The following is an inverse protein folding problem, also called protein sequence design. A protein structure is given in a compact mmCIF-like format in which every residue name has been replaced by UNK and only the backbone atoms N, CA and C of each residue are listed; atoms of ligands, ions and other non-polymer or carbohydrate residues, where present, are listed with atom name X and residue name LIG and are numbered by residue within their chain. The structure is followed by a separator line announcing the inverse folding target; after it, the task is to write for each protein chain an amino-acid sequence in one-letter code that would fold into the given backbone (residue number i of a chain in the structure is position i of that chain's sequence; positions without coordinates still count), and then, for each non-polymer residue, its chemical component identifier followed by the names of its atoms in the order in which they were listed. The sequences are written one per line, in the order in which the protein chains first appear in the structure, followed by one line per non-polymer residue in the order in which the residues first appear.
data_IF_177590935600
#
_entry.id   IF_177590935600
#
_cell.length_a   1.000
_cell.length_b   1.000
_cell.length_c   1.000
_cell.angle_alpha   90.00
_cell.angle_beta   90.00
_cell.angle_gamma   90.00
#
_symmetry.space_group_name_H-M   'P 1'
#
loop_
_entity.id
_entity.type
_entity.pdbx_description
1 polymer ?
#
# COMPACT_ATOMS: atom_id res chain seq x y z
N UNK A 1 6.17 11.21 6.26
CA UNK A 1 5.58 11.81 5.19
C UNK A 1 5.85 11.50 4.04
N UNK A 2 5.57 11.61 3.13
CA UNK A 2 6.00 11.32 1.78
C UNK A 2 5.68 12.79 0.59
N UNK A 3 6.86 13.06 -0.07
CA UNK A 3 6.36 13.95 -0.63
C UNK A 3 7.23 13.36 -2.29
N UNK A 4 6.72 13.93 -3.08
CA UNK A 4 6.90 13.84 -4.65
C UNK A 4 7.13 15.00 -5.59
N UNK A 5 8.19 15.58 -6.19
CA UNK A 5 8.46 16.12 -7.07
C UNK A 5 8.51 16.02 -8.29
N UNK A 6 8.22 16.79 -8.92
CA UNK A 6 8.32 16.72 -10.62
C UNK A 6 8.50 15.45 -10.90
N UNK A 7 7.86 14.43 -10.93
CA UNK A 7 7.92 13.23 -10.71
C UNK A 7 7.35 12.79 -12.06
N UNK A 8 8.45 12.34 -13.22
CA UNK A 8 8.23 11.89 -14.33
C UNK A 8 8.77 10.61 -14.90
N UNK A 9 7.70 9.89 -15.09
CA UNK A 9 8.27 8.32 -15.58
C UNK A 9 8.04 7.44 -16.55
N UNK A 10 9.40 7.26 -17.44
CA UNK A 10 9.33 6.71 -18.97
C UNK A 10 9.51 4.87 -17.89
N UNK A 11 8.69 3.65 -18.85
CA UNK A 11 8.92 2.86 -18.99
C UNK A 11 9.59 2.08 -20.81
N UNK A 12 9.05 3.44 -21.31
CA UNK A 12 9.09 3.23 -23.16
C UNK A 12 9.48 4.97 -23.46
N UNK A 13 9.39 5.17 -24.46
CA UNK A 13 9.53 6.41 -25.14
C UNK A 13 8.39 7.00 -24.48
N UNK A 14 7.03 7.25 -24.43
CA UNK A 14 6.09 8.23 -23.73
C UNK A 14 6.37 8.10 -22.16
N UNK A 15 6.09 9.18 -21.57
CA UNK A 15 5.57 9.14 -20.18
C UNK A 15 4.19 8.47 -20.04
N UNK A 16 4.66 8.12 -18.75
CA UNK A 16 3.39 7.00 -17.90
C UNK A 16 3.28 8.47 -16.53
N UNK A 17 4.00 8.86 -15.85
CA UNK A 17 3.76 9.54 -15.05
C UNK A 17 4.64 11.23 -15.35
N UNK A 18 3.84 12.72 -15.70
CA UNK A 18 4.21 13.71 -16.24
C UNK A 18 4.08 14.95 -15.21
N UNK A 19 5.67 15.28 -14.73
CA UNK A 19 5.69 16.40 -13.88
C UNK A 19 4.70 16.47 -12.28
N UNK A 20 4.33 15.36 -12.26
CA UNK A 20 3.69 14.59 -10.77
C UNK A 20 4.07 15.70 -9.37
N UNK A 21 3.48 16.32 -8.81
CA UNK A 21 3.86 16.42 -7.39
C UNK A 21 2.73 16.43 -6.77
N UNK A 22 2.74 15.81 -5.37
CA UNK A 22 2.18 15.54 -4.45
C UNK A 22 2.88 15.69 -2.58
N UNK A 23 1.99 15.70 -1.69
CA UNK A 23 2.53 15.46 -0.47
C UNK A 23 1.36 14.81 0.42
N UNK A 24 2.03 13.91 1.16
CA UNK A 24 0.94 12.87 2.50
C UNK A 24 2.01 13.02 3.49
N UNK A 25 1.02 14.35 4.76
CA UNK A 25 1.33 13.98 5.74
C UNK A 25 1.54 12.34 6.53
N UNK A 26 2.00 12.71 7.27
CA UNK A 26 2.47 11.09 8.15
C UNK A 26 0.64 11.04 8.83
N UNK A 27 0.82 9.94 9.14
CA UNK A 27 -1.04 9.47 9.92
C UNK A 27 -2.17 9.37 8.97
N UNK A 28 -1.74 10.46 7.54
CA UNK A 28 -2.92 10.89 6.81
C UNK A 28 -3.41 9.06 5.78
N UNK A 29 -4.57 9.24 5.78
CA UNK A 29 -5.28 8.27 4.39
C UNK A 29 -5.58 8.67 3.97
N UNK A 30 -5.22 8.46 2.73
CA UNK A 30 -5.22 9.04 1.24
C UNK A 30 -5.97 7.91 0.16
N UNK A 31 -6.60 8.31 -0.48
CA UNK A 31 -7.09 8.22 -2.25
C UNK A 31 -6.39 8.33 -3.49
N UNK A 32 -6.01 7.32 -4.17
CA UNK A 32 -5.89 7.65 -5.25
C UNK A 32 -6.71 6.99 -6.42
N UNK A 33 -7.49 7.94 -6.81
CA UNK A 33 -8.10 7.18 -8.52
C UNK A 33 -8.41 7.81 -9.31
N UNK A 34 -8.71 7.39 -10.01
CA UNK A 34 -8.99 7.71 -11.65
C UNK A 34 -9.07 7.22 -12.51
N UNK A 35 -9.13 7.22 -13.62
CA UNK A 35 -9.10 6.10 -14.77
C UNK A 35 -8.14 4.44 -14.55
N UNK A 36 -8.59 3.61 -15.16
CA UNK A 36 -7.66 2.69 -15.89
C UNK A 36 -6.37 2.99 -16.21
N UNK A 37 -4.87 2.79 -16.55
CA UNK A 37 -3.73 2.95 -16.94
C UNK A 37 -3.69 4.23 -16.77
N UNK A 38 -4.17 5.44 -16.18
CA UNK A 38 -3.61 6.69 -15.91
C UNK A 38 -2.36 6.77 -15.30
N UNK A 39 -1.88 5.92 -14.77
CA UNK A 39 -0.83 5.69 -14.21
C UNK A 39 -0.88 5.16 -12.75
N UNK A 40 -1.60 5.18 -11.71
CA UNK A 40 -2.03 5.01 -10.11
C UNK A 40 -0.82 3.84 -10.00
N UNK A 41 -0.81 2.57 -10.64
CA UNK A 41 -0.68 1.64 -10.04
C UNK A 41 1.23 1.96 -10.45
N UNK A 42 1.76 2.74 -10.75
CA UNK A 42 3.31 3.27 -11.33
C UNK A 42 3.93 4.11 -10.14
N UNK A 43 2.98 5.18 -10.29
CA UNK A 43 2.65 5.72 -8.45
C UNK A 43 2.74 5.00 -7.38
N UNK A 44 2.46 4.21 -6.93
CA UNK A 44 2.81 3.14 -5.97
C UNK A 44 3.74 2.66 -5.67
N UNK A 45 4.37 2.14 -7.24
CA UNK A 45 5.26 1.47 -7.22
C UNK A 45 6.35 2.31 -7.01
N UNK A 46 6.20 3.64 -6.93
CA UNK A 46 7.48 4.87 -7.09
C UNK A 46 7.68 5.44 -5.32
N UNK A 47 6.66 5.05 -4.58
CA UNK A 47 5.93 5.45 -3.34
C UNK A 47 6.98 4.32 -2.97
N UNK A 48 6.53 2.92 -2.90
CA UNK A 48 7.20 1.75 -2.27
C UNK A 48 8.90 1.77 -2.91
N UNK A 49 9.39 2.29 -3.38
CA UNK A 49 10.94 2.43 -4.35
C UNK A 49 10.77 0.95 -4.95
N UNK A 50 9.94 0.12 -5.48
CA UNK A 50 10.52 -0.71 -6.88
C UNK A 50 10.12 -0.51 -7.81
N UNK A 51 10.29 0.95 -7.87
CA UNK A 51 10.87 1.67 -9.44
C UNK A 51 11.83 2.42 -8.49
N UNK A 52 13.12 2.38 -9.66
CA UNK A 52 13.62 2.09 -10.09
C UNK A 52 14.56 0.45 -10.16
N UNK A 53 14.23 0.10 -8.56
CA UNK A 53 15.04 -0.72 -7.96
C UNK A 53 14.57 -2.59 -8.34
N UNK A 54 13.49 -2.69 -8.54
CA UNK A 54 12.50 -3.73 -8.70
C UNK A 54 12.25 -3.61 -10.01
N UNK A 55 11.98 -2.80 -10.86
CA UNK A 55 11.40 -2.53 -12.21
C UNK A 55 11.72 -1.33 -12.65
N UNK A 56 12.57 -1.60 -13.87
CA UNK A 56 13.22 -0.98 -14.59
C UNK A 56 12.38 0.44 -15.16
N UNK A 57 12.70 1.67 -15.02
CA UNK A 57 12.38 2.70 -15.50
C UNK A 57 12.98 3.98 -15.65
N UNK A 58 13.60 4.88 -16.88
CA UNK A 58 13.33 6.30 -16.51
C UNK A 58 12.94 6.72 -15.72
N UNK A 59 13.21 7.71 -14.52
CA UNK A 59 12.50 8.64 -13.42
C UNK A 59 13.24 9.71 -13.77
N UNK A 60 12.88 10.83 -13.59
CA UNK A 60 13.55 11.89 -13.49
C UNK A 60 11.95 12.82 -12.14
N UNK A 61 12.99 13.97 -11.23
CA UNK A 61 12.61 14.40 -10.24
C UNK A 61 12.66 13.65 -9.05
N UNK A 62 11.85 13.63 -7.78
CA UNK A 62 12.01 12.91 -6.21
C UNK A 62 11.15 12.34 -5.95
N UNK A 63 11.18 11.16 -5.18
CA UNK A 63 10.37 10.92 -4.14
C UNK A 63 11.43 10.62 -3.12
N UNK A 64 10.25 10.81 -1.76
CA UNK A 64 11.06 11.65 -0.62
C UNK A 64 10.01 10.65 0.05
N UNK A 65 10.37 9.51 1.32
CA UNK A 65 9.55 9.06 2.25
C UNK A 65 10.74 9.46 3.62
N UNK A 66 9.92 9.84 4.63
CA UNK A 66 10.21 10.21 6.06
C UNK A 66 11.54 10.62 6.17
N UNK A 67 12.17 11.65 5.13
CA UNK A 67 13.54 12.44 4.64
C UNK A 67 14.19 11.89 4.07
N UNK A 68 14.23 10.39 3.21
CA UNK A 68 14.92 9.85 2.54
C UNK A 68 14.72 10.09 1.47
N UNK A 69 15.11 10.03 0.73
CA UNK A 69 15.09 9.89 -0.79
C UNK A 69 15.03 7.86 -1.91
N UNK A 70 13.74 7.96 -2.02
CA UNK A 70 13.97 6.37 -2.56
C UNK A 70 14.88 5.86 -3.54
N UNK A 71 14.82 6.89 -4.52
CA UNK A 71 16.38 6.64 -5.86
C UNK A 71 17.72 6.68 -5.63
N UNK A 72 17.56 7.13 -4.13
CA UNK A 72 19.23 7.30 -4.20
C UNK A 72 19.34 5.52 -3.50
N UNK A 73 18.59 4.97 -2.81
CA UNK A 73 18.57 3.75 -1.76
C UNK A 73 18.65 2.80 -1.79
N UNK A 74 18.04 1.64 -1.53
CA UNK A 74 18.01 0.23 -2.09
C UNK A 74 16.72 -0.56 -2.18
N UNK A 75 16.15 -1.37 -2.40
CA UNK A 75 14.95 -1.86 -1.98
C UNK A 75 14.97 -2.08 -0.60
N UNK A 76 16.20 -2.71 -0.30
CA UNK A 76 15.29 -3.37 1.65
C UNK A 76 15.49 -1.86 2.43
N UNK A 77 16.08 -0.89 1.70
CA UNK A 77 15.93 0.45 2.56
C UNK A 77 14.46 1.11 2.78
N UNK A 78 14.27 0.96 1.31
CA UNK A 78 12.44 1.42 1.18
C UNK A 78 11.49 0.44 1.74
N UNK A 79 11.89 -0.73 2.02
CA UNK A 79 11.05 -1.79 2.54
C UNK A 79 10.47 -1.95 3.88
N UNK A 80 11.81 -1.12 4.85
CA UNK A 80 11.64 -0.65 6.05
C UNK A 80 10.85 0.17 6.59
N UNK A 81 10.50 0.96 5.61
CA UNK A 81 9.71 2.37 5.62
C UNK A 81 8.41 2.11 5.25
N UNK A 82 8.49 2.05 3.77
CA UNK A 82 7.12 1.45 2.90
C UNK A 82 6.78 0.35 2.85
N UNK A 83 5.35 -0.38 3.01
CA UNK A 83 5.07 -1.68 2.84
C UNK A 83 4.50 -1.39 1.68
N UNK A 84 4.05 -2.65 0.76
CA UNK A 84 3.18 -2.38 -0.53
C UNK A 84 2.16 -3.62 -0.06
N UNK A 85 0.93 -3.58 -0.77
CA UNK A 85 0.24 -4.72 -0.84
C UNK A 85 -0.62 -4.93 -2.21
N UNK A 86 0.16 -5.81 -3.16
CA UNK A 86 -0.50 -5.65 -4.68
C UNK A 86 -1.68 -6.57 -4.74
N UNK A 87 -2.16 -5.94 -5.98
CA UNK A 87 -3.66 -6.30 -6.14
C UNK A 87 -4.10 -7.78 -6.36
N UNK A 88 -3.25 -8.78 -6.43
CA UNK A 88 -3.36 -10.04 -6.41
C UNK A 88 -2.63 -10.67 -5.15
N UNK A 89 -3.24 -10.85 -3.92
CA UNK A 89 -3.21 -11.07 -2.65
C UNK A 89 -2.40 -12.40 -3.24
N UNK A 90 -3.06 -13.86 -3.43
CA UNK A 90 -2.27 -15.29 -4.01
C UNK A 90 -1.04 -15.20 -4.88
N UNK A 91 -0.84 -14.27 -5.14
CA UNK A 91 0.37 -13.85 -5.86
C UNK A 91 1.53 -13.76 -4.79
N UNK A 92 1.44 -13.00 -3.49
CA UNK A 92 2.05 -12.49 -2.27
C UNK A 92 2.04 -13.75 -1.28
N UNK A 93 1.40 -14.92 -1.75
CA UNK A 93 1.50 -16.10 -0.22
C UNK A 93 2.21 -17.26 -0.86
N UNK A 94 2.92 -17.01 -0.07
CA UNK A 94 3.62 -18.86 -0.39
C UNK A 94 4.55 -19.84 0.13
N UNK A 95 3.92 -19.52 1.63
CA UNK A 95 4.27 -20.12 2.62
C UNK A 95 3.16 -21.63 3.16
N UNK A 96 3.38 -22.43 4.32
CA UNK A 96 2.39 -23.66 4.26
C UNK A 96 1.39 -22.98 5.61
N UNK A 97 1.52 -22.41 5.88
CA UNK A 97 0.73 -21.50 7.15
C UNK A 97 1.00 -19.77 6.99
N UNK A 98 -0.20 -19.03 7.62
CA UNK A 98 -0.35 -17.92 7.59
C UNK A 98 0.78 -17.36 8.79
N UNK A 99 0.71 -17.99 9.67
CA UNK A 99 1.89 -17.73 10.72
C UNK A 99 3.37 -17.66 10.17
N UNK A 100 4.04 -18.54 9.25
CA UNK A 100 4.91 -18.74 8.72
C UNK A 100 5.36 -17.56 7.94
N UNK A 101 3.59 -17.08 6.69
CA UNK A 101 3.98 -16.04 5.58
C UNK A 101 3.79 -14.68 6.55
N UNK A 102 3.51 -14.41 7.70
CA UNK A 102 4.07 -13.25 8.10
C UNK A 102 5.15 -13.10 9.28
N UNK A 103 5.94 -14.38 9.12
CA UNK A 103 7.26 -14.19 9.92
C UNK A 103 8.53 -14.18 9.08
N UNK A 104 7.89 -14.26 7.51
CA UNK A 104 9.33 -14.48 6.93
C UNK A 104 9.65 -13.14 6.32
N UNK A 105 9.03 -12.10 6.51
CA UNK A 105 9.42 -10.39 6.78
C UNK A 105 10.68 -9.91 7.42
N UNK A 106 9.68 -10.13 8.94
CA UNK A 106 10.53 -9.83 9.91
C UNK A 106 12.09 -10.96 10.42
N UNK A 107 12.05 -12.35 9.81
CA UNK A 107 13.28 -13.17 9.96
C UNK A 107 13.97 -12.77 9.09
N UNK A 108 13.73 -11.94 7.70
CA UNK A 108 14.77 -11.52 6.61
C UNK A 108 15.17 -10.45 6.88
N UNK A 109 14.70 -9.21 8.12
CA UNK A 109 15.63 -8.49 8.72
C UNK A 109 16.23 -8.27 9.77
N UNK A 110 16.58 -9.74 9.74
CA UNK A 110 17.32 -10.29 11.17
C UNK A 110 16.81 -10.39 12.32
N UNK A 111 15.89 -10.78 12.62
CA UNK A 111 15.00 -10.09 14.25
C UNK A 111 15.36 -11.58 14.94
N UNK A 112 15.60 -11.59 15.90
CA UNK A 112 15.17 -12.97 16.91
C UNK A 112 14.28 -13.39 16.90
N UNK A 113 13.76 -14.38 16.78
CA UNK A 113 12.38 -15.63 17.12
C UNK A 113 11.33 -14.74 18.00
N UNK A 114 11.51 -14.19 19.16
CA UNK A 114 10.93 -13.61 20.16
C UNK A 114 10.45 -12.06 19.28
N UNK A 115 11.34 -11.50 18.81
CA UNK A 115 10.74 -10.39 18.03
C UNK A 115 9.64 -10.62 17.38
N UNK A 116 9.95 -11.84 16.17
CA UNK A 116 9.63 -12.53 15.37
C UNK A 116 7.96 -12.54 15.58
N UNK A 117 7.98 -13.26 16.75
CA UNK A 117 6.61 -13.40 17.44
C UNK A 117 5.48 -12.85 18.00
N UNK A 118 6.31 -11.64 18.54
CA UNK A 118 5.48 -10.33 19.02
C UNK A 118 5.35 -9.74 17.29
N UNK A 119 5.80 -9.62 16.46
CA UNK A 119 5.27 -8.88 15.15
C UNK A 119 4.40 -9.53 14.67
N UNK A 120 4.36 -10.72 14.62
CA UNK A 120 3.26 -11.88 13.89
C UNK A 120 1.72 -11.76 15.07
N UNK A 121 2.03 -11.92 16.52
CA UNK A 121 0.48 -11.58 16.93
C UNK A 121 0.55 -10.39 16.82
N UNK A 122 1.42 -9.27 16.72
CA UNK A 122 0.52 -7.80 16.77
C UNK A 122 -0.16 -7.77 15.38
N UNK A 123 0.23 -8.17 13.93
CA UNK A 123 -0.04 -8.17 13.16
C UNK A 123 -1.46 -8.62 12.63
N UNK A 124 -1.54 -10.20 13.12
CA UNK A 124 -2.95 -11.03 13.46
C UNK A 124 -4.11 -10.45 14.19
N UNK A 125 -3.77 -9.80 15.12
CA UNK A 125 -4.33 -8.96 16.17
C UNK A 125 -4.93 -7.15 15.41
N UNK A 126 -4.11 -7.13 14.62
CA UNK A 126 -4.53 -5.77 14.32
C UNK A 126 -4.92 -5.92 13.09
N UNK A 127 -5.12 -6.74 12.04
CA UNK A 127 -6.35 -7.17 11.29
C UNK A 127 -7.24 -7.85 11.37
N UNK A 128 -7.22 -8.38 12.90
CA UNK A 128 -8.37 -9.20 12.76
C UNK A 128 -8.44 -10.71 12.74
N UNK A 129 -7.34 -11.33 12.53
CA UNK A 129 -7.05 -12.99 11.81
C UNK A 129 -6.82 -13.64 12.93
N UNK A 130 -6.61 -13.59 14.04
CA UNK A 130 -5.63 -14.30 14.70
C UNK A 130 -6.20 -15.82 14.93
N UNK A 131 -7.81 -16.32 14.42
CA UNK A 131 -7.90 -17.69 14.63
C UNK A 131 -7.23 -18.04 12.94
N UNK A 132 -6.76 -17.52 11.87
CA UNK A 132 -6.50 -17.68 10.64
C UNK A 132 -4.91 -18.63 10.64
N UNK A 133 -4.24 -17.97 12.08
CA UNK A 133 -2.89 -18.23 12.04
C UNK A 133 -2.16 -19.56 11.58
N UNK A 134 -2.91 -20.82 11.59
CA UNK A 134 -2.54 -22.00 11.42
C UNK A 134 -2.87 -22.60 10.12
N UNK A 135 -4.04 -21.43 9.68
CA UNK A 135 -4.67 -21.87 8.39
C UNK A 135 -3.62 -21.87 7.46
N UNK A 136 -3.80 -22.85 6.51
CA UNK A 136 -3.07 -22.77 4.90
C UNK A 136 -3.74 -21.18 3.92
N UNK A 137 -2.69 -20.78 3.18
CA UNK A 137 -3.29 -19.42 2.41
C UNK A 137 -4.14 -19.92 1.24
N UNK A 138 -3.75 -21.26 0.97
CA UNK A 138 -4.58 -22.20 -0.43
C UNK A 138 -5.81 -22.49 -0.12
N UNK A 139 -5.94 -22.08 1.04
CA UNK A 139 -7.46 -22.59 1.72
C UNK A 139 -8.09 -21.50 2.37
N UNK A 140 -7.56 -20.65 2.28
CA UNK A 140 -8.36 -19.18 2.23
C UNK A 140 -9.16 -18.61 1.38
N UNK A 141 -10.46 -17.97 1.91
CA UNK A 141 -11.07 -17.36 0.73
C UNK A 141 -10.49 -15.83 0.50
N UNK A 142 -11.13 -15.36 -1.03
CA UNK A 142 -9.90 -14.21 -1.00
C UNK A 142 -10.16 -12.85 -0.47
N UNK A 143 -10.96 -12.35 0.32
CA UNK A 143 -10.88 -11.64 1.44
C UNK A 143 -9.84 -12.23 2.37
N UNK A 144 -9.74 -13.17 3.20
CA UNK A 144 -9.12 -13.77 4.06
C UNK A 144 -7.54 -14.04 3.48
N UNK A 145 -7.03 -13.86 2.47
CA UNK A 145 -5.75 -13.73 1.63
C UNK A 145 -5.05 -12.63 1.33
N UNK A 146 -6.65 -11.45 1.53
CA UNK A 146 -6.09 -10.08 1.46
C UNK A 146 -5.65 -9.75 2.52
N UNK A 147 -5.96 -9.86 3.77
CA UNK A 147 -6.24 -9.39 5.51
C UNK A 147 -4.51 -10.20 5.60
N UNK A 148 -4.46 -10.94 5.15
CA UNK A 148 -3.02 -12.05 5.42
C UNK A 148 -2.28 -11.56 5.03
N UNK A 149 -2.15 -10.77 3.73
CA UNK A 149 -1.29 -10.09 2.45
C UNK A 149 -0.78 -8.95 3.31
N UNK A 150 -2.04 -8.19 3.83
CA UNK A 150 -1.96 -7.34 4.59
C UNK A 150 -1.30 -7.33 5.88
N UNK A 151 -1.77 -8.32 6.81
CA UNK A 151 -0.74 -9.00 8.20
C UNK A 151 0.82 -9.26 7.80
N UNK A 152 1.25 -9.48 6.49
CA UNK A 152 2.84 -10.12 6.12
C UNK A 152 2.84 -8.83 6.21
N UNK A 153 2.57 -7.62 5.49
CA UNK A 153 3.18 -6.49 5.27
C UNK A 153 3.45 -5.62 6.64
N UNK A 154 2.11 -5.62 7.38
CA UNK A 154 2.39 -4.80 8.40
C UNK A 154 3.42 -5.57 9.90
N UNK A 155 3.79 -6.97 9.52
CA UNK A 155 4.44 -7.34 10.60
C UNK A 155 5.88 -6.83 10.43
N UNK A 156 6.42 -6.11 9.21
CA UNK A 156 7.61 -5.19 9.32
C UNK A 156 7.41 -4.04 9.90
N UNK A 157 6.52 -3.77 10.31
CA UNK A 157 6.00 -2.04 10.90
C UNK A 157 6.39 -1.17 9.85
N UNK A 158 5.69 -0.97 9.11
CA UNK A 158 5.86 -0.25 7.78
C UNK A 158 5.42 1.36 8.50
N UNK A 159 6.32 2.80 8.33
CA UNK A 159 5.75 3.55 8.52
C UNK A 159 4.21 4.38 7.58
N UNK A 160 4.27 3.83 6.22
CA UNK A 160 3.67 3.92 5.49
C UNK A 160 3.02 2.64 4.66
N UNK A 161 1.61 2.15 4.61
CA UNK A 161 1.60 1.31 3.49
C UNK A 161 0.66 1.99 2.32
N UNK A 162 1.07 0.92 1.34
CA UNK A 162 0.58 1.12 -0.40
C UNK A 162 -0.02 -0.04 -0.58
N UNK A 163 -1.57 0.74 -1.23
CA UNK A 163 -2.62 -0.57 -1.41
C UNK A 163 -2.78 -0.38 -3.21
N UNK A 164 -2.40 -1.44 -3.73
CA UNK A 164 -2.78 -1.41 -4.80
C UNK A 164 -4.17 -2.46 -5.42
N UNK A 165 -5.51 -1.35 -5.56
CA UNK A 165 -6.42 -2.11 -5.99
C UNK A 165 -6.83 -3.27 -4.81
N UNK A 166 -6.55 -3.26 -3.65
CA UNK A 166 -6.47 -4.28 -2.56
C UNK A 166 -8.00 -5.38 -2.63
N UNK A 167 -9.17 -4.29 -3.24
CA UNK A 167 -10.59 -4.56 -2.95
C UNK A 167 -11.11 -4.59 -4.48
N UNK A 168 -10.70 -5.03 -5.31
CA UNK A 168 -10.71 -4.92 -6.83
C UNK A 168 -11.83 -6.55 -7.16
N UNK A 169 -11.10 -7.39 -6.38
CA UNK A 169 -11.65 -9.09 -6.70
C UNK A 169 -12.36 -9.70 -5.26
N UNK A 170 -12.64 -8.79 -4.71
CA UNK A 170 -13.95 -9.22 -3.51
C UNK A 170 -15.37 -8.99 -3.46
N UNK A 171 -15.83 -9.45 -2.25
CA UNK A 171 -17.39 -9.29 -2.15
C UNK A 171 -17.74 -7.92 -1.42
N UNK A 172 -19.10 -7.54 -1.25
CA UNK A 172 -18.90 -6.37 -0.45
C UNK A 172 -18.70 -6.75 0.81
N UNK A 173 -18.80 -7.60 1.86
CA UNK A 173 -18.68 -7.93 2.87
C UNK A 173 -17.45 -8.14 3.18
N UNK A 174 -16.65 -8.11 2.21
CA UNK A 174 -14.67 -8.63 2.42
C UNK A 174 -14.07 -7.19 2.34
N UNK A 175 -14.78 -6.42 1.52
CA UNK A 175 -14.34 -5.48 0.91
C UNK A 175 -14.33 -4.54 1.93
N UNK A 176 -15.61 -4.15 3.00
CA UNK A 176 -15.76 -3.64 4.48
C UNK A 176 -14.92 -4.08 5.26
N UNK A 177 -14.48 -5.32 5.79
CA UNK A 177 -13.65 -6.16 6.56
C UNK A 177 -12.37 -5.19 6.23
N UNK A 178 -11.82 -5.28 4.95
CA UNK A 178 -10.42 -4.40 4.53
C UNK A 178 -10.39 -2.99 4.72
N UNK A 179 -11.64 -2.42 4.54
CA UNK A 179 -11.50 -1.11 4.98
C UNK A 179 -11.24 -0.79 6.20
N UNK A 180 -12.44 -1.76 7.08
CA UNK A 180 -12.23 -1.28 8.46
C UNK A 180 -11.08 -1.97 9.39
N UNK A 181 -10.27 -2.83 8.74
CA UNK A 181 -8.66 -3.11 9.16
C UNK A 181 -7.74 -2.03 8.54
N UNK A 182 -7.99 -1.58 7.67
CA UNK A 182 -7.14 -0.23 7.07
C UNK A 182 -7.42 0.91 7.84
N UNK A 183 -8.64 1.56 7.80
CA UNK A 183 -9.01 2.72 9.46
C UNK A 183 -8.59 2.29 10.66
N UNK A 184 -8.88 1.11 10.91
CA UNK A 184 -8.24 0.50 12.80
C UNK A 184 -6.75 0.96 12.50
N UNK A 185 -5.88 0.59 11.45
CA UNK A 185 -4.79 0.75 11.47
C UNK A 185 -4.03 1.71 11.42
N UNK A 186 -4.85 3.24 10.77
CA UNK A 186 -4.42 4.11 10.84
C UNK A 186 -4.72 4.99 11.63
N UNK A 187 -5.89 5.11 12.16
CA UNK A 187 -6.61 5.94 13.82
C UNK A 187 -5.64 5.24 15.17
N UNK A 188 -5.97 4.27 15.02
CA UNK A 188 -5.04 3.71 16.36
C UNK A 188 -3.06 3.37 16.21
N UNK A 189 -2.68 3.27 15.21
CA UNK A 189 -1.09 3.21 14.64
C UNK A 189 -0.78 4.58 14.71
N UNK A 190 -1.37 5.41 14.04
CA UNK A 190 -1.02 6.64 13.36
C UNK A 190 -0.25 5.80 11.47
N UNK A 191 -0.34 4.79 10.95
CA UNK A 191 0.08 4.70 10.05
C UNK A 191 -0.39 5.32 8.64
N UNK A 192 0.22 5.76 7.93
CA UNK A 192 0.00 6.40 6.76
C UNK A 192 -0.37 5.05 6.04
N UNK A 193 -1.65 5.74 5.09
CA UNK A 193 -2.75 5.04 4.09
C UNK A 193 -2.41 5.64 2.65
N UNK A 194 -2.01 5.04 2.21
CA UNK A 194 -1.92 5.36 0.41
C UNK A 194 -3.24 4.01 -0.06
N UNK A 195 -4.27 4.37 -0.39
CA UNK A 195 -4.91 3.63 -1.57
C UNK A 195 -5.57 3.76 -2.25
N UNK A 196 -5.54 2.97 -3.30
CA UNK A 196 -5.49 3.01 -4.99
C UNK A 196 -6.72 2.33 -5.15
N UNK A 197 -7.97 2.69 -5.63
CA UNK A 197 -8.79 2.08 -5.73
C UNK A 197 -9.75 2.88 -6.48
N UNK A 198 -10.43 2.19 -8.09
CA UNK A 198 -11.62 2.65 -8.73
C UNK A 198 -12.86 3.07 -8.25
N UNK A 199 -13.20 1.96 -7.47
CA UNK A 199 -14.33 1.94 -6.50
C UNK A 199 -14.60 2.57 -5.23
N UNK A 200 -14.84 3.92 -4.96
CA UNK A 200 -15.39 4.26 -3.60
C UNK A 200 -15.78 3.76 -2.55
N UNK A 201 -16.81 2.64 -3.07
CA UNK A 201 -17.42 1.70 -1.52
C UNK A 201 -17.18 1.39 -0.47
N UNK A 202 -17.22 2.04 0.41
CA UNK A 202 -16.55 1.90 2.18
C UNK A 202 -15.57 2.44 1.81
N UNK A 203 -14.97 3.35 1.42
CA UNK A 203 -13.54 3.61 1.70
C UNK A 203 -13.86 5.09 2.31
N UNK A 204 -15.14 5.39 1.98
CA UNK A 204 -15.11 7.29 1.82
C UNK A 204 -15.07 7.61 3.39
N UNK A 205 -15.49 7.08 4.11
CA UNK A 205 -15.62 7.97 5.55
C UNK A 205 -14.71 7.67 6.43
N UNK A 206 -13.32 7.20 5.99
CA UNK A 206 -11.92 7.20 6.74
C UNK A 206 -10.69 8.12 5.88
N UNK A 207 -11.02 8.43 4.64
CA UNK A 207 -10.48 8.95 3.89
C UNK A 207 -10.31 10.58 4.33
N UNK A 208 -9.15 10.98 5.22
CA UNK A 208 -8.51 12.59 4.90
C UNK A 208 -8.68 13.29 3.67
N UNK A 209 -8.27 12.78 2.41
CA UNK A 209 -7.78 13.52 1.01
C UNK A 209 -7.85 12.77 -0.26
N UNK A 210 -8.24 13.12 -1.56
CA UNK A 210 -8.26 12.02 -2.89
C UNK A 210 -7.64 13.01 -3.58
N UNK A 211 -6.45 12.10 -4.13
CA UNK A 211 -6.35 12.58 -5.36
C UNK A 211 -6.83 11.36 -6.43
N UNK A 212 -7.32 12.88 -7.49
CA UNK A 212 -7.89 12.37 -8.75
C UNK A 212 -6.83 12.22 -9.74
N UNK A 213 -6.20 11.46 -10.26
CA UNK A 213 -4.95 11.57 -11.83
C UNK A 213 -5.70 10.80 -12.93
N UNK A 214 -5.54 11.81 -14.06
CA UNK A 214 -5.89 11.20 -15.19
C UNK A 214 -4.39 11.84 -16.24
N UNK A 215 -4.47 10.36 -17.26
CA UNK A 215 -3.51 10.60 -18.14
C UNK A 215 -1.55 11.17 -17.82
N UNK A 216 -1.69 10.79 -16.20
CA UNK A 216 -0.57 10.24 -16.07
C UNK A 216 -0.31 12.18 -15.13
N UNK A 217 -1.08 12.81 -14.48
CA UNK A 217 -1.21 13.59 -14.26
C UNK A 217 -2.11 14.00 -12.93
N UNK A 218 -1.76 14.46 -11.85
CA UNK A 218 -3.10 15.15 -10.59
C UNK A 218 -3.53 16.02 -11.44
N UNK A 219 -4.94 16.12 -11.50
CA UNK A 219 -6.12 16.66 -12.10
C UNK A 219 -6.92 17.37 -10.76
N UNK A 220 -7.00 17.11 -9.71
CA UNK A 220 -7.73 17.27 -8.67
C UNK A 220 -7.10 16.88 -7.54
N UNK A 221 -7.26 17.73 -6.44
CA UNK A 221 -6.76 17.22 -4.76
C UNK A 221 -7.63 17.96 -4.20
N UNK A 222 -8.15 17.12 -2.59
CA UNK A 222 -9.23 17.86 -1.91
C UNK A 222 -9.93 16.60 -1.21
N UNK A 223 -10.56 17.32 -0.59
CA UNK A 223 -11.50 16.32 0.40
C UNK A 223 -12.29 15.64 -0.65
N UNK A 224 -13.56 14.16 -0.08
CA UNK A 224 -14.22 13.64 -0.84
C UNK A 224 -15.19 14.53 -1.71
N UNK A 225 -15.86 15.51 -0.59
CA UNK A 225 -17.02 16.65 -1.86
C UNK A 225 -16.52 17.14 -2.38
N UNK A 226 -15.19 17.72 -2.70
CA UNK A 226 -14.57 18.33 -3.14
C UNK A 226 -14.63 17.99 -5.23
N UNK A 227 -13.83 16.47 -4.21
CA UNK A 227 -13.23 15.53 -6.16
C UNK A 227 -14.19 14.90 -6.55
N UNK A 228 -15.45 14.63 -5.57
CA UNK A 228 -16.83 14.04 -6.57
C UNK A 228 -17.40 15.54 -7.06
N UNK A 229 -17.50 16.55 -6.73
CA UNK A 229 -18.36 17.94 -7.53
C UNK A 229 -17.45 18.01 -8.83
N UNK A 230 -16.38 17.14 -8.89
CA UNK A 230 -15.37 17.86 -10.71
C UNK A 230 -15.97 16.46 -11.15
N UNK A 231 -16.17 14.85 -10.60
CA UNK A 231 -16.74 13.95 -11.90
C UNK A 231 -17.96 13.87 -12.29
#
# INVERSE_FOLDING_TARGET
MIEVKNLTVHYRRDPVLKDLNLRISPGEFVLITGPSGCGKSTLARMISGLIPHAVPARVEGQVVVDGRCLLDGSLPDAAQSVGMVFQNPASQLFHLSVREELAFGPRNLGLNDEEVEQRVAFALRAVGIEQLALERPDQLSGGQKQLVAIAAVLAMRPRVLVLDEPTASLDSKSTEQVIAALTRMNQEQGITIVLIEHRLQGALQSVDRVYLMDQGEIIVEGGLEEVFSFL
#
